data_IF_941017973693
#
_entry.id   IF_941017973693
#
_cell.length_a   1.000
_cell.length_b   1.000
_cell.length_c   1.000
_cell.angle_alpha   90.00
_cell.angle_beta   90.00
_cell.angle_gamma   90.00
#
_symmetry.space_group_name_H-M   'P 1'
#
loop_
_entity.id
_entity.type
_entity.pdbx_description
1 polymer ?
#
# COMPACT_ATOMS: atom_id res chain seq x y z
N UNK A 1 -41.58 14.19 -35.82
CA UNK A 1 -40.94 14.56 -34.93
C UNK A 1 -41.30 14.30 -33.20
N UNK A 2 -40.87 13.36 -32.49
CA UNK A 2 -41.05 13.18 -31.19
C UNK A 2 -40.93 14.20 -30.36
N UNK A 3 -41.72 14.16 -29.24
CA UNK A 3 -40.87 14.59 -28.07
C UNK A 3 -40.70 13.80 -26.50
N UNK A 4 -39.24 13.92 -26.28
CA UNK A 4 -39.42 13.32 -25.31
C UNK A 4 -39.73 13.23 -23.94
N UNK A 5 -40.52 12.17 -23.14
CA UNK A 5 -41.00 12.09 -21.97
C UNK A 5 -40.66 12.67 -20.41
N UNK A 6 -39.01 12.51 -20.73
CA UNK A 6 -38.12 12.97 -19.51
C UNK A 6 -37.83 14.48 -19.72
N UNK A 7 -37.43 14.77 -20.96
CA UNK A 7 -36.86 16.21 -21.11
C UNK A 7 -37.62 17.25 -22.07
N UNK A 8 -38.79 16.68 -22.71
CA UNK A 8 -39.09 17.79 -23.82
C UNK A 8 -38.10 17.40 -24.85
N UNK A 9 -37.09 17.50 -25.04
CA UNK A 9 -36.12 17.54 -26.00
C UNK A 9 -36.63 16.55 -27.26
N UNK A 10 -35.87 17.13 -28.42
CA UNK A 10 -36.72 16.35 -29.34
C UNK A 10 -36.08 14.71 -29.66
N UNK A 11 -37.22 13.94 -30.05
CA UNK A 11 -36.45 12.84 -30.44
C UNK A 11 -36.25 12.47 -31.63
N UNK A 12 -35.31 11.40 -32.35
CA UNK A 12 -35.45 10.56 -33.55
C UNK A 12 -36.44 9.73 -33.87
N UNK A 13 -37.27 10.26 -35.09
CA UNK A 13 -38.59 9.48 -35.10
C UNK A 13 -38.95 9.10 -34.17
N UNK A 14 -39.97 8.23 -34.18
CA UNK A 14 -40.79 8.00 -33.50
C UNK A 14 -40.41 7.20 -31.42
N UNK A 15 -38.76 7.67 -31.18
CA UNK A 15 -38.47 6.91 -29.72
C UNK A 15 -39.18 7.38 -28.78
N UNK A 16 -39.61 6.87 -28.09
CA UNK A 16 -39.93 7.37 -26.37
C UNK A 16 -39.29 8.37 -25.58
N UNK A 17 -37.41 8.28 -25.89
CA UNK A 17 -36.51 9.03 -25.00
C UNK A 17 -35.42 9.46 -26.18
N UNK A 18 -35.03 10.64 -25.87
CA UNK A 18 -33.82 11.19 -26.52
C UNK A 18 -33.03 10.63 -26.35
N UNK A 19 -31.62 10.81 -27.14
CA UNK A 19 -30.19 10.15 -27.00
C UNK A 19 -29.66 10.40 -25.76
N UNK A 20 -29.71 11.58 -25.17
CA UNK A 20 -28.97 12.03 -23.57
C UNK A 20 -30.11 11.35 -22.89
N UNK A 21 -31.30 11.08 -22.65
CA UNK A 21 -32.94 10.63 -21.76
C UNK A 21 -32.74 8.83 -21.81
N UNK A 22 -32.31 8.77 -23.08
CA UNK A 22 -31.89 7.09 -23.46
C UNK A 22 -31.70 6.10 -22.41
N UNK A 23 -32.52 5.67 -21.55
CA UNK A 23 -32.04 4.51 -20.41
C UNK A 23 -31.34 3.15 -21.01
N UNK A 24 -29.87 2.93 -20.55
CA UNK A 24 -29.34 2.54 -20.67
C UNK A 24 -29.87 0.89 -20.59
N UNK A 25 -30.09 0.37 -21.55
CA UNK A 25 -31.19 -1.06 -21.60
C UNK A 25 -29.47 -1.44 -22.68
N UNK A 26 -28.71 -1.93 -21.88
CA UNK A 26 -27.50 -2.41 -22.07
C UNK A 26 -27.05 -3.12 -21.33
N UNK A 27 -27.08 -4.36 -21.06
CA UNK A 27 -26.09 -5.41 -20.60
C UNK A 27 -24.70 -5.77 -20.55
N UNK A 28 -23.96 -4.60 -20.38
CA UNK A 28 -22.51 -4.63 -20.58
C UNK A 28 -22.18 -5.58 -19.21
N UNK A 29 -21.52 -6.64 -18.95
CA UNK A 29 -20.75 -7.45 -18.31
C UNK A 29 -19.11 -6.75 -18.66
N UNK A 30 -19.25 -5.26 -17.88
CA UNK A 30 -17.81 -4.52 -17.87
C UNK A 30 -17.77 -5.13 -16.16
N UNK A 31 -16.57 -5.50 -16.33
CA UNK A 31 -15.82 -5.39 -14.98
C UNK A 31 -16.04 -3.99 -14.70
N UNK A 32 -16.72 -3.98 -13.10
CA UNK A 32 -16.89 -2.06 -13.01
C UNK A 32 -15.43 -2.44 -11.60
N UNK A 33 -14.14 -1.35 -11.70
CA UNK A 33 -13.59 -1.81 -10.64
C UNK A 33 -14.32 -1.28 -9.40
N UNK A 34 -14.47 -2.14 -8.68
CA UNK A 34 -15.12 -1.97 -7.46
C UNK A 34 -13.74 -0.93 -6.85
N UNK A 35 -14.89 0.29 -6.90
CA UNK A 35 -13.90 1.85 -6.11
C UNK A 35 -14.10 1.11 -4.66
N UNK A 36 -13.23 -0.05 -4.56
CA UNK A 36 -13.04 -0.25 -3.39
C UNK A 36 -12.39 0.84 -2.68
N UNK A 37 -13.27 1.59 -1.92
CA UNK A 37 -12.59 2.94 -1.11
C UNK A 37 -11.18 2.29 -0.52
N UNK A 38 -10.53 2.79 -1.01
CA UNK A 38 -9.00 2.26 -0.95
C UNK A 38 -8.90 2.45 0.51
N UNK A 39 -8.66 1.36 1.14
CA UNK A 39 -8.09 1.23 2.79
C UNK A 39 -7.34 1.91 3.18
N UNK A 40 -7.53 3.65 3.66
CA UNK A 40 -6.65 4.40 4.06
C UNK A 40 -5.54 3.74 5.35
N UNK A 41 -4.40 3.81 5.36
CA UNK A 41 -3.62 3.01 6.43
C UNK A 41 -4.05 4.77 7.56
N UNK A 42 -4.14 4.74 8.50
CA UNK A 42 -4.22 5.71 9.44
C UNK A 42 -2.80 6.32 9.63
N UNK A 43 -3.20 7.96 9.80
CA UNK A 43 -2.37 8.74 9.55
C UNK A 43 -0.63 8.66 10.23
N UNK A 44 -1.54 8.03 11.55
CA UNK A 44 -0.28 7.90 12.35
C UNK A 44 0.33 6.55 12.17
N UNK A 45 0.07 5.74 11.54
CA UNK A 45 1.27 4.76 10.16
C UNK A 45 1.52 5.24 9.94
N UNK A 46 1.59 6.25 8.91
CA UNK A 46 2.84 7.45 7.84
C UNK A 46 3.58 8.14 8.06
N UNK A 47 4.86 7.77 7.94
CA UNK A 47 5.87 8.52 8.11
C UNK A 47 6.44 9.37 7.22
N UNK A 48 6.15 10.60 6.46
CA UNK A 48 6.39 11.43 5.67
C UNK A 48 7.99 12.19 5.83
N UNK A 49 8.55 12.81 7.06
CA UNK A 49 9.81 13.09 7.07
C UNK A 49 10.80 12.29 7.14
N UNK A 50 10.73 11.83 8.60
CA UNK A 50 11.65 10.66 9.27
C UNK A 50 11.21 9.63 9.93
N UNK A 51 11.41 8.69 10.34
CA UNK A 51 11.51 7.75 11.21
C UNK A 51 11.85 8.54 12.50
N UNK A 52 12.85 9.05 12.62
CA UNK A 52 13.75 9.43 13.56
C UNK A 52 13.18 10.72 14.37
N UNK A 53 13.28 11.57 15.47
CA UNK A 53 13.40 12.54 16.08
C UNK A 53 14.52 13.67 15.65
N UNK A 54 14.49 14.86 15.85
CA UNK A 54 15.89 15.41 15.70
C UNK A 54 16.90 15.62 16.68
N UNK A 55 16.65 14.86 17.45
CA UNK A 55 17.98 14.27 18.14
C UNK A 55 18.92 13.09 17.70
N UNK A 56 17.95 12.29 17.18
CA UNK A 56 18.62 11.25 15.80
C UNK A 56 18.33 9.75 16.66
N UNK A 57 17.39 10.14 17.54
CA UNK A 57 17.04 8.96 18.30
C UNK A 57 15.03 8.75 17.25
N UNK A 58 15.15 6.50 17.49
CA UNK A 58 13.85 6.86 16.66
C UNK A 58 12.87 7.43 17.68
N UNK A 59 11.54 7.31 16.79
CA UNK A 59 10.59 8.05 16.95
C UNK A 59 9.66 7.42 18.07
N UNK A 60 8.97 7.00 18.97
CA UNK A 60 8.41 5.89 20.09
C UNK A 60 7.26 5.53 19.18
N UNK A 61 6.62 6.18 17.91
CA UNK A 61 5.60 5.62 17.56
C UNK A 61 6.16 4.52 16.53
N UNK A 62 6.99 4.69 15.99
CA UNK A 62 8.04 3.57 15.28
C UNK A 62 7.64 2.09 16.01
N UNK A 63 8.01 2.44 17.42
CA UNK A 63 8.37 1.13 17.84
C UNK A 63 7.33 0.41 18.75
N UNK A 64 5.97 1.79 18.93
CA UNK A 64 4.96 1.25 19.62
C UNK A 64 3.35 1.59 19.37
N UNK A 65 3.19 2.42 19.04
CA UNK A 65 1.56 3.45 18.52
C UNK A 65 1.35 2.78 17.31
N UNK A 66 2.10 3.00 16.11
CA UNK A 66 2.22 3.07 14.57
C UNK A 66 2.32 1.51 14.24
N UNK A 67 3.21 0.73 15.27
CA UNK A 67 3.67 -0.87 15.11
C UNK A 67 2.07 -1.84 15.33
N UNK A 68 1.63 -1.31 16.55
CA UNK A 68 0.52 -2.12 17.20
C UNK A 68 -0.78 -2.25 16.66
N UNK A 69 -1.05 -0.45 16.13
CA UNK A 69 -1.96 -0.10 14.63
C UNK A 69 -2.07 -1.01 13.71
N UNK A 70 -0.61 -1.07 12.90
CA UNK A 70 -0.53 -1.47 11.83
C UNK A 70 -0.52 -3.02 11.86
N UNK A 71 0.45 -3.27 13.16
CA UNK A 71 -0.09 -4.97 13.17
C UNK A 71 -1.72 -5.47 12.96
N UNK A 72 -2.32 -4.59 14.22
CA UNK A 72 -3.77 -4.90 14.11
C UNK A 72 -4.26 -5.30 12.88
N UNK A 73 -4.04 -3.98 11.89
CA UNK A 73 -5.18 -3.65 10.74
C UNK A 73 -4.14 -5.03 9.36
N UNK A 74 -3.13 -5.47 10.11
CA UNK A 74 -2.50 -6.93 8.76
C UNK A 74 -3.15 -8.41 9.46
N UNK A 75 -3.07 -8.37 10.64
CA UNK A 75 -4.35 -9.45 11.19
C UNK A 75 -5.28 -9.36 10.65
N UNK A 76 -6.20 -8.04 10.45
CA UNK A 76 -7.87 -8.20 10.72
C UNK A 76 -7.99 -8.27 9.10
N UNK A 77 -6.86 -7.80 8.13
CA UNK A 77 -6.67 -8.10 6.61
C UNK A 77 -6.01 -9.57 6.65
N UNK A 78 -6.15 -10.51 7.43
CA UNK A 78 -5.53 -12.07 7.38
C UNK A 78 -4.40 -12.49 6.85
N UNK A 79 -3.27 -10.78 6.93
CA UNK A 79 -1.51 -11.46 6.73
C UNK A 79 -1.36 -12.39 7.38
N UNK A 80 -0.99 -13.36 6.74
CA UNK A 80 -0.07 -14.69 7.28
C UNK A 80 1.02 -14.35 8.01
N UNK A 81 1.76 -14.86 9.25
CA UNK A 81 2.60 -14.98 9.53
C UNK A 81 3.98 -15.21 8.68
N UNK A 82 3.61 -16.41 7.93
CA UNK A 82 4.41 -16.90 7.05
C UNK A 82 4.49 -15.77 5.59
N UNK A 83 4.08 -14.89 5.40
CA UNK A 83 3.81 -14.35 4.54
C UNK A 83 4.24 -13.14 5.24
N UNK A 84 4.41 -12.42 6.11
CA UNK A 84 5.33 -11.22 6.67
C UNK A 84 6.31 -11.94 7.37
N UNK A 85 6.51 -12.92 7.89
CA UNK A 85 8.13 -13.65 7.52
C UNK A 85 9.19 -13.31 6.78
N UNK A 86 8.72 -13.83 5.09
CA UNK A 86 9.46 -13.47 4.08
C UNK A 86 9.64 -12.27 3.52
N UNK A 87 8.69 -11.31 3.92
CA UNK A 87 9.15 -9.75 3.07
C UNK A 87 9.99 -9.40 4.49
N UNK A 88 9.78 -9.10 5.83
CA UNK A 88 10.70 -9.29 7.02
C UNK A 88 12.08 -9.89 6.88
N UNK A 89 12.21 -10.66 6.45
CA UNK A 89 13.35 -11.63 5.76
C UNK A 89 14.05 -10.62 4.45
N UNK A 90 13.32 -10.41 3.67
CA UNK A 90 13.67 -9.68 2.67
C UNK A 90 14.41 -8.18 2.87
N UNK A 91 13.73 -7.46 3.83
CA UNK A 91 14.18 -6.59 4.07
C UNK A 91 15.74 -6.33 5.22
N UNK A 92 15.53 -7.75 6.55
CA UNK A 92 16.51 -8.00 7.12
C UNK A 92 17.84 -8.27 6.59
N UNK A 93 17.64 -8.54 5.54
CA UNK A 93 18.91 -9.11 4.31
C UNK A 93 19.65 -8.22 3.82
N UNK A 94 18.88 -7.04 3.79
CA UNK A 94 19.59 -5.94 3.02
C UNK A 94 20.20 -5.11 4.40
N UNK A 95 19.41 -5.21 5.44
CA UNK A 95 20.09 -4.47 6.75
C UNK A 95 21.39 -5.04 6.95
N UNK A 96 21.65 -6.21 7.17
CA UNK A 96 22.68 -7.47 7.88
C UNK A 96 23.57 -6.87 6.32
N UNK A 97 23.09 -6.77 5.26
CA UNK A 97 24.51 -6.49 4.40
C UNK A 97 25.18 -4.84 4.88
N UNK A 98 24.15 -3.87 4.74
CA UNK A 98 24.63 -2.77 4.81
C UNK A 98 25.27 -2.44 6.59
N UNK A 99 25.45 -3.59 7.46
CA UNK A 99 26.17 -3.85 8.69
C UNK A 99 26.83 -3.86 8.42
N UNK A 100 28.04 -5.21 7.82
CA UNK A 100 28.27 -6.38 7.54
C UNK A 100 29.70 -5.40 6.38
N UNK A 101 29.44 -5.01 5.41
CA UNK A 101 29.78 -4.49 3.82
C UNK A 101 30.04 -2.73 4.47
N UNK A 102 31.20 -2.38 4.19
CA UNK A 102 31.50 -0.89 4.20
C UNK A 102 31.57 -0.37 2.55
N UNK A 103 31.93 -0.99 1.69
CA UNK A 103 32.26 -0.90 0.28
C UNK A 103 30.69 -1.19 -0.79
N UNK A 104 29.52 -0.98 0.33
CA UNK A 104 28.66 -0.73 -0.55
C UNK A 104 28.55 -0.03 -1.65
N UNK A 105 27.85 -0.04 -2.92
CA UNK A 105 27.50 1.16 -3.68
C UNK A 105 26.77 2.29 -3.19
N UNK A 106 26.99 3.68 -3.48
CA UNK A 106 25.19 4.81 -2.77
C UNK A 106 24.42 4.25 -3.46
N UNK A 107 24.04 3.58 -4.42
CA UNK A 107 22.79 2.88 -4.63
C UNK A 107 22.06 1.44 -5.07
N UNK A 108 22.74 0.69 -3.39
CA UNK A 108 22.46 -0.38 -3.05
C UNK A 108 21.37 -0.57 -2.46
N UNK A 109 20.72 0.57 -1.42
CA UNK A 109 19.70 0.17 -0.75
C UNK A 109 18.04 0.79 -1.99
N UNK A 110 18.55 1.60 -3.02
CA UNK A 110 17.60 2.30 -3.77
C UNK A 110 17.61 0.77 -4.73
N UNK A 111 18.10 0.06 -5.14
CA UNK A 111 18.10 -1.01 -5.66
C UNK A 111 17.36 -2.16 -5.14
N UNK A 112 18.19 -2.60 -4.03
CA UNK A 112 17.42 -3.73 -3.35
C UNK A 112 15.93 -3.29 -3.02
N UNK A 113 15.31 -2.15 -2.49
CA UNK A 113 14.46 -2.14 -1.57
C UNK A 113 13.43 -1.81 -3.09
N UNK A 114 13.86 -1.26 -4.13
CA UNK A 114 12.66 -1.56 -5.19
C UNK A 114 12.73 -2.45 -5.55
N UNK A 115 13.33 -3.44 -5.91
CA UNK A 115 13.37 -4.90 -5.87
C UNK A 115 12.45 -5.58 -4.90
N UNK A 116 12.12 -5.00 -3.81
CA UNK A 116 11.76 -5.42 -2.62
C UNK A 116 9.94 -4.86 -3.22
N UNK A 117 9.69 -3.53 -3.22
CA UNK A 117 8.71 -3.28 -3.36
C UNK A 117 8.11 -3.76 -4.90
N UNK A 118 9.04 -4.28 -6.10
CA UNK A 118 8.17 -5.38 -7.11
C UNK A 118 7.73 -6.18 -6.62
N UNK A 119 8.38 -7.05 -5.54
CA UNK A 119 8.38 -8.44 -4.85
C UNK A 119 6.38 -8.26 -4.27
N UNK A 120 6.44 -7.11 -3.41
CA UNK A 120 5.50 -6.72 -2.87
C UNK A 120 4.75 -6.72 -3.35
N UNK A 121 4.21 -5.66 -4.93
CA UNK A 121 3.56 -5.92 -5.88
C UNK A 121 2.96 -7.10 -6.40
N UNK A 122 3.94 -7.93 -6.72
CA UNK A 122 3.69 -8.96 -7.42
C UNK A 122 3.10 -10.12 -6.16
N UNK A 123 2.91 -10.00 -4.87
CA UNK A 123 2.36 -10.67 -3.96
C UNK A 123 0.79 -10.33 -3.67
N UNK A 124 1.22 -8.83 -3.57
CA UNK A 124 -0.56 -8.33 -3.51
C UNK A 124 -1.61 -8.78 -4.83
N UNK A 125 -1.23 -8.81 -5.97
CA UNK A 125 -1.76 -9.19 -7.45
C UNK A 125 -1.68 -10.63 -7.13
N UNK A 126 -1.54 -11.56 -6.65
CA UNK A 126 -1.76 -12.59 -5.84
C UNK A 126 -2.49 -13.02 -4.87
N UNK A 127 -3.09 -11.98 -4.03
CA UNK A 127 -3.42 -12.48 -2.84
C UNK A 127 -2.81 -12.91 -1.61
N UNK A 128 -1.59 -12.99 -1.99
CA UNK A 128 -0.78 -13.66 -1.10
C UNK A 128 -0.20 -12.58 0.16
N UNK A 129 -0.34 -11.33 0.18
CA UNK A 129 -0.15 -10.43 1.00
C UNK A 129 -1.61 -9.20 0.92
N UNK A 130 -2.10 -9.06 2.25
CA UNK A 130 -3.05 -7.63 1.72
C UNK A 130 -2.70 -6.56 1.12
N UNK A 131 -3.51 -6.15 0.26
CA UNK A 131 -3.00 -5.00 -0.18
C UNK A 131 -3.16 -3.74 0.58
N UNK A 132 -3.33 -3.69 1.90
CA UNK A 132 -3.06 -2.07 2.73
C UNK A 132 -1.26 -2.18 2.93
N UNK A 133 -0.46 -3.74 2.93
CA UNK A 133 0.58 -3.67 2.71
C UNK A 133 1.84 -3.21 1.93
N UNK A 134 0.81 -3.46 0.39
CA UNK A 134 1.54 -2.83 -0.49
C UNK A 134 1.45 -1.45 -0.37
N UNK A 135 -0.08 -0.63 -0.13
CA UNK A 135 0.16 0.86 0.05
C UNK A 135 1.33 1.06 1.19
N UNK A 136 1.51 0.00 2.25
CA UNK A 136 2.59 0.64 3.29
C UNK A 136 3.75 1.04 3.14
N UNK A 137 4.07 -0.28 2.04
CA UNK A 137 5.40 0.10 1.43
C UNK A 137 5.38 1.07 0.74
N UNK A 138 5.19 1.20 -0.33
CA UNK A 138 4.41 2.41 -1.31
C UNK A 138 4.96 3.69 -0.73
N UNK A 139 4.16 3.99 0.29
CA UNK A 139 3.90 5.64 0.72
C UNK A 139 5.38 5.91 1.76
N UNK A 140 6.14 5.12 2.16
CA UNK A 140 7.13 5.11 2.95
C UNK A 140 8.60 4.69 2.00
N UNK A 141 8.13 4.13 0.70
CA UNK A 141 9.19 4.20 -0.62
C UNK A 141 10.51 5.46 -1.11
N UNK A 142 9.69 6.60 -0.79
CA UNK A 142 10.74 7.59 -0.97
C UNK A 142 11.34 7.88 0.28
N UNK A 143 11.12 8.23 1.20
CA UNK A 143 11.38 8.14 2.62
C UNK A 143 13.04 6.89 2.39
N UNK A 144 11.81 5.50 2.40
CA UNK A 144 13.29 4.55 2.45
C UNK A 144 14.63 4.59 1.80
N UNK A 145 14.04 5.29 0.44
CA UNK A 145 15.42 4.79 -0.08
C UNK A 145 16.42 5.72 -0.13
N UNK A 146 16.25 7.49 0.90
CA UNK A 146 16.64 8.55 0.60
C UNK A 146 18.05 8.27 1.32
N UNK A 147 18.10 7.62 2.51
CA UNK A 147 19.35 6.91 3.04
C UNK A 147 19.30 6.21 3.83
N UNK A 148 20.40 5.48 4.27
CA UNK A 148 20.98 4.29 5.13
C UNK A 148 20.58 4.37 6.41
N UNK A 149 20.28 5.57 7.13
CA UNK A 149 19.28 5.52 8.12
C UNK A 149 17.81 5.53 8.13
N UNK A 150 17.02 6.08 7.15
CA UNK A 150 15.92 6.01 6.57
C UNK A 150 15.26 4.06 7.05
N UNK A 151 16.39 3.95 5.85
CA UNK A 151 16.42 2.49 5.31
C UNK A 151 16.51 1.66 7.25
N UNK A 152 16.81 1.82 7.89
CA UNK A 152 17.39 1.27 8.68
C UNK A 152 15.91 1.63 10.25
N UNK A 153 15.77 2.84 9.83
CA UNK A 153 14.45 3.05 10.49
C UNK A 153 12.89 1.97 10.00
N UNK A 154 12.86 2.31 9.06
CA UNK A 154 11.39 1.37 8.57
C UNK A 154 12.16 -0.21 8.40
N UNK A 155 13.22 -0.97 8.28
CA UNK A 155 13.43 -1.71 9.22
C UNK A 155 13.09 -2.15 10.58
N UNK A 156 13.42 -1.29 11.29
CA UNK A 156 13.03 -1.26 12.91
C UNK A 156 11.64 -1.08 12.73
N UNK A 157 10.82 -0.36 12.19
CA UNK A 157 9.89 -0.39 12.16
C UNK A 157 9.40 -1.55 11.79
N UNK A 158 9.27 -2.46 10.49
CA UNK A 158 8.83 -3.55 10.14
C UNK A 158 9.15 -4.75 11.18
N UNK A 159 10.23 -4.49 11.78
CA UNK A 159 10.48 -5.46 13.20
C UNK A 159 9.69 -5.32 14.15
N UNK A 160 9.00 -3.92 14.40
CA UNK A 160 8.41 -3.78 15.34
C UNK A 160 6.77 -4.57 15.28
N UNK A 161 6.05 -4.32 14.08
CA UNK A 161 4.85 -4.82 13.57
C UNK A 161 5.44 -6.22 13.79
N UNK A 162 5.93 -6.76 12.88
CA UNK A 162 5.74 -8.42 13.46
C UNK A 162 6.33 -9.33 14.39
N UNK A 163 7.20 -8.31 15.32
CA UNK A 163 7.20 -8.84 16.65
C UNK A 163 5.20 -8.69 17.51
N UNK A 164 4.66 -8.10 16.82
CA UNK A 164 2.99 -7.73 17.20
C UNK A 164 2.51 -8.55 16.57
N UNK A 165 2.88 -9.09 15.78
CA UNK A 165 2.02 -9.89 15.30
C UNK A 165 1.65 -11.32 16.29
N UNK A 166 0.63 -11.55 16.84
CA UNK A 166 0.49 -13.11 16.95
C UNK A 166 -0.05 -14.49 16.73
N UNK A 167 0.96 -15.42 17.14
CA UNK A 167 0.70 -16.50 17.07
C UNK A 167 -0.56 -17.20 17.07
N UNK A 168 -1.73 -16.95 15.58
CA UNK A 168 -2.86 -17.82 16.40
C UNK A 168 -2.50 -19.49 16.03
#
# INVERSE_FOLDING_TARGET
MGKCKVCGGNTLGDYEYCLKCKPSTGRQRGYAPQSRERPGLPSHCVFKDSFYEPDGYLKREVNIEAAEAMSEILQRERMTQASIRNLFNSVNSIKMKLKTDRDLPSGFIRENFLKFVTQVEYQSKRDVIPEIFRIFVEIHTDLVVKDKKEFLGFADYLTAIVARMKQK
#
